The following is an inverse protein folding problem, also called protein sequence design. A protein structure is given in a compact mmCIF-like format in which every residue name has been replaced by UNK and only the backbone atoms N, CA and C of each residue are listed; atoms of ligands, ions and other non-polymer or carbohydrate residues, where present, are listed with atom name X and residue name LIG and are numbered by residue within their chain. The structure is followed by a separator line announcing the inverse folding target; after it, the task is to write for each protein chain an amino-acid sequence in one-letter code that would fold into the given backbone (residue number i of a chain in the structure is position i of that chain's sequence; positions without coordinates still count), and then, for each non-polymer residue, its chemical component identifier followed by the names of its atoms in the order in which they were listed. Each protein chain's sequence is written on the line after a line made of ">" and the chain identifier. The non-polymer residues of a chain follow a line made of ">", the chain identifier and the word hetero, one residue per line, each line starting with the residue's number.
data_IF_646475988303
#
_entry.id   IF_646475988303
#
_cell.length_a   1.000
_cell.length_b   1.000
_cell.length_c   1.000
_cell.angle_alpha   90.00
_cell.angle_beta   90.00
_cell.angle_gamma   90.00
#
_symmetry.space_group_name_H-M   'P 1'
#
loop_
_entity.id
_entity.type
_entity.pdbx_description
1 polymer ?
#
# COMPACT_ATOMS: atom_id res chain seq x y z
N UNK A 1 2.00 37.63 -50.06
CA UNK A 1 1.43 37.90 -48.47
C UNK A 1 0.49 37.18 -48.09
N UNK A 2 -0.58 36.54 -49.00
CA UNK A 2 -1.24 36.08 -48.52
C UNK A 2 -0.97 34.43 -48.05
N UNK A 3 -0.12 33.36 -49.07
CA UNK A 3 0.31 32.40 -49.25
C UNK A 3 1.44 32.65 -47.79
N UNK A 4 1.95 33.10 -47.10
CA UNK A 4 2.56 33.25 -46.20
C UNK A 4 2.05 33.53 -44.73
N UNK A 5 1.12 34.12 -44.77
CA UNK A 5 -0.43 34.12 -43.90
C UNK A 5 -0.91 32.86 -43.32
N UNK A 6 -1.21 32.19 -45.01
CA UNK A 6 -1.66 30.55 -44.77
C UNK A 6 -0.78 29.61 -44.30
N UNK A 7 0.37 29.53 -44.55
CA UNK A 7 1.71 28.84 -44.24
C UNK A 7 1.61 28.78 -42.35
N UNK A 8 1.94 30.25 -41.90
CA UNK A 8 1.92 30.91 -40.99
C UNK A 8 0.88 30.02 -39.63
N UNK A 9 -1.06 30.55 -40.20
CA UNK A 9 -1.81 29.70 -39.76
C UNK A 9 -1.80 28.10 -39.74
N UNK A 10 -1.00 27.43 -40.77
CA UNK A 10 -1.07 25.90 -40.76
C UNK A 10 -0.09 25.52 -39.33
N UNK A 11 0.79 26.14 -39.24
CA UNK A 11 1.63 25.98 -38.62
C UNK A 11 1.85 26.02 -36.93
N UNK A 12 0.46 27.33 -36.86
CA UNK A 12 0.00 27.70 -35.63
C UNK A 12 -1.09 26.17 -34.92
N UNK A 13 -1.73 26.36 -36.00
CA UNK A 13 -2.61 25.39 -36.02
C UNK A 13 -1.24 23.71 -35.55
N UNK A 14 -0.95 23.19 -36.29
CA UNK A 14 0.25 22.08 -35.49
C UNK A 14 0.84 22.05 -35.07
N UNK A 15 0.67 23.40 -34.20
CA UNK A 15 1.63 23.89 -32.91
C UNK A 15 0.60 23.74 -31.88
N UNK A 16 -0.65 23.65 -32.38
CA UNK A 16 -1.43 23.94 -31.06
C UNK A 16 -2.00 22.24 -30.97
N UNK A 17 -2.29 21.72 -31.62
CA UNK A 17 -2.56 20.10 -32.17
C UNK A 17 -1.75 19.39 -31.17
N UNK A 18 -0.21 19.71 -31.37
CA UNK A 18 0.35 19.10 -30.87
C UNK A 18 0.53 19.86 -29.15
N UNK A 19 0.60 20.90 -28.85
CA UNK A 19 0.15 20.87 -27.24
C UNK A 19 -1.22 20.27 -26.27
N UNK A 20 -1.87 20.48 -28.00
CA UNK A 20 -3.95 19.58 -27.15
C UNK A 20 -3.39 18.12 -26.40
N UNK A 21 -2.56 17.29 -27.68
CA UNK A 21 -2.19 15.87 -27.32
C UNK A 21 -0.99 16.09 -26.10
N UNK A 22 -0.10 16.47 -25.66
CA UNK A 22 0.69 16.74 -24.91
C UNK A 22 0.17 16.85 -23.95
N UNK A 23 -1.37 17.45 -23.26
CA UNK A 23 -2.19 17.72 -22.43
C UNK A 23 -2.65 16.65 -21.96
N UNK A 24 -3.15 16.40 -23.14
CA UNK A 24 -3.87 15.02 -22.80
C UNK A 24 -3.03 14.01 -22.18
N UNK A 25 -1.70 13.59 -22.92
CA UNK A 25 -1.00 12.48 -22.19
C UNK A 25 -0.16 12.73 -20.49
N UNK A 26 -0.13 14.08 -21.00
CA UNK A 26 -0.16 14.77 -19.03
C UNK A 26 -1.22 14.52 -17.82
N UNK A 27 -2.47 14.66 -18.37
CA UNK A 27 -3.84 14.78 -17.81
C UNK A 27 -4.22 12.75 -17.78
N UNK A 28 -3.52 12.26 -18.65
CA UNK A 28 -4.23 10.63 -18.32
C UNK A 28 -2.89 10.32 -17.16
N UNK A 29 -2.56 10.73 -16.33
CA UNK A 29 -1.56 10.42 -15.42
C UNK A 29 -2.48 11.29 -13.97
N UNK A 30 -3.21 11.75 -14.18
CA UNK A 30 -4.02 12.53 -13.02
C UNK A 30 -5.01 11.31 -12.10
N UNK A 31 -5.04 10.54 -12.94
CA UNK A 31 -5.57 9.29 -12.03
C UNK A 31 -4.86 8.72 -10.82
N UNK A 32 -3.61 8.71 -11.50
CA UNK A 32 -2.47 8.42 -10.28
C UNK A 32 -2.19 9.75 -8.79
N UNK A 33 -2.83 10.39 -8.99
CA UNK A 33 -2.48 11.65 -8.28
C UNK A 33 -2.08 11.29 -6.44
N UNK A 34 -3.12 10.79 -6.21
CA UNK A 34 -3.45 10.23 -5.37
C UNK A 34 -2.02 9.50 -4.83
N UNK A 35 -1.73 8.74 -5.61
CA UNK A 35 0.23 8.29 -5.03
C UNK A 35 1.08 9.14 -4.33
N UNK A 36 1.12 9.98 -4.94
CA UNK A 36 2.15 11.17 -4.80
C UNK A 36 2.02 12.27 -3.89
N UNK A 37 0.74 12.69 -3.49
CA UNK A 37 0.00 13.88 -2.62
C UNK A 37 -0.33 13.27 -0.96
N UNK A 38 -0.80 11.72 -0.79
CA UNK A 38 -1.25 11.61 0.16
C UNK A 38 -0.21 10.81 0.92
N UNK A 39 -0.66 11.28 2.13
CA UNK A 39 0.97 10.82 3.54
C UNK A 39 0.76 9.30 3.24
N UNK A 40 1.51 8.43 2.96
CA UNK A 40 1.29 6.92 3.30
C UNK A 40 1.25 6.74 4.43
N UNK A 41 1.50 7.27 5.47
CA UNK A 41 1.67 6.83 7.43
C UNK A 41 0.75 7.24 7.59
N UNK A 42 -0.70 8.12 7.43
CA UNK A 42 -1.73 8.85 7.23
C UNK A 42 -2.52 7.83 6.28
N UNK A 43 -2.75 7.76 5.65
CA UNK A 43 -3.42 6.28 5.02
C UNK A 43 -3.85 5.14 5.30
N UNK A 44 -2.05 4.76 5.80
CA UNK A 44 -2.11 3.17 6.58
C UNK A 44 -2.83 3.71 8.12
N UNK A 45 -2.96 4.36 8.55
CA UNK A 45 -3.26 4.67 10.12
C UNK A 45 -4.71 4.89 9.97
N UNK A 46 -5.28 5.44 8.79
CA UNK A 46 -7.00 5.51 8.26
C UNK A 46 -7.35 4.36 7.78
N UNK A 47 -6.63 3.69 7.29
CA UNK A 47 -7.00 1.76 6.40
C UNK A 47 -7.26 1.15 7.76
N UNK A 48 -5.79 1.32 9.11
CA UNK A 48 -5.88 0.34 9.97
C UNK A 48 -7.17 1.20 10.97
N UNK A 49 -7.63 2.29 11.64
CA UNK A 49 -8.73 2.46 12.11
C UNK A 49 -9.96 2.69 11.56
N UNK A 50 -10.20 2.51 10.28
CA UNK A 50 -11.17 1.96 10.06
C UNK A 50 -11.93 1.03 9.28
N UNK A 51 -10.89 0.34 9.16
CA UNK A 51 -11.05 -1.29 9.13
C UNK A 51 -11.10 -2.26 10.33
N UNK A 52 -10.75 -0.87 11.47
CA UNK A 52 -10.94 -1.81 12.93
C UNK A 52 -12.10 -2.25 13.18
N UNK A 53 -13.09 -2.25 13.02
CA UNK A 53 -14.63 -2.46 13.37
C UNK A 53 -14.61 -4.04 13.49
N UNK A 54 -14.49 -4.68 12.70
CA UNK A 54 -14.40 -6.37 13.03
C UNK A 54 -13.33 -6.88 13.16
N UNK A 55 -12.55 -7.96 14.22
CA UNK A 55 -11.88 -9.43 14.16
C UNK A 55 -12.83 -10.05 13.36
N UNK A 56 -12.03 -10.73 12.41
CA UNK A 56 -11.60 -11.95 12.37
C UNK A 56 -9.91 -11.62 11.37
N UNK A 57 -8.82 -11.89 11.95
CA UNK A 57 -7.32 -11.41 11.53
C UNK A 57 -7.40 -12.26 9.78
N UNK A 58 -8.29 -12.92 9.70
CA UNK A 58 -8.71 -13.30 8.47
C UNK A 58 -8.95 -12.29 7.34
N UNK A 59 -10.11 -11.71 8.20
CA UNK A 59 -10.28 -10.65 6.75
C UNK A 59 -9.48 -9.28 7.05
N UNK A 60 -9.07 -8.74 7.70
CA UNK A 60 -7.66 -8.16 7.83
C UNK A 60 -6.70 -8.00 6.56
N UNK A 61 -6.08 -9.86 6.86
CA UNK A 61 -5.24 -10.21 6.25
C UNK A 61 -5.56 -10.42 4.59
N UNK A 62 -7.04 -10.56 3.96
CA UNK A 62 -7.40 -10.48 3.19
C UNK A 62 -7.31 -9.16 2.47
N UNK A 63 -7.91 -7.66 3.10
CA UNK A 63 -8.44 -6.67 2.66
C UNK A 63 -7.00 -6.35 2.78
N UNK A 64 -5.82 -6.06 3.24
CA UNK A 64 -4.52 -5.91 3.03
C UNK A 64 -3.85 -6.09 1.82
N UNK A 65 -4.15 -8.19 1.61
CA UNK A 65 -3.90 -8.22 0.54
C UNK A 65 -4.22 -7.80 -0.82
N UNK A 66 -5.90 -7.42 -0.97
CA UNK A 66 -6.37 -6.88 -2.10
C UNK A 66 -5.60 -5.09 -2.25
N UNK A 67 -5.71 -4.79 -1.26
CA UNK A 67 -4.46 -3.58 -1.66
C UNK A 67 -3.33 -3.78 -2.22
N UNK A 68 -2.15 -4.53 -1.68
CA UNK A 68 -0.98 -4.88 -2.33
C UNK A 68 -1.34 -6.05 -3.91
N UNK A 69 -2.31 -6.13 -4.06
CA UNK A 69 -2.50 -6.74 -5.86
C UNK A 69 -3.03 -5.77 -6.51
N UNK A 70 -4.04 -4.74 -5.56
CA UNK A 70 -4.01 -2.98 -6.56
C UNK A 70 -3.24 -2.65 -7.14
N UNK A 71 -1.83 -2.10 -6.13
CA UNK A 71 -0.69 -1.38 -6.04
C UNK A 71 -0.04 -1.99 -6.86
N UNK A 72 -0.06 -4.02 -6.68
CA UNK A 72 1.19 -4.44 -7.90
C UNK A 72 0.32 -4.57 -9.35
N UNK A 73 -1.23 -4.19 -9.66
CA UNK A 73 -1.69 -4.36 -11.10
C UNK A 73 -1.57 -2.42 -11.68
N UNK A 74 -1.51 -1.86 -10.63
CA UNK A 74 -1.13 -0.45 -10.89
C UNK A 74 0.46 -0.69 -11.28
N UNK A 75 1.23 -0.95 -10.39
CA UNK A 75 2.53 -1.01 -10.82
C UNK A 75 2.79 -1.75 -12.45
N UNK A 76 2.39 -3.12 -12.91
CA UNK A 76 1.94 -3.47 -14.13
C UNK A 76 1.32 -2.78 -15.49
N UNK A 77 0.33 -1.89 -15.08
CA UNK A 77 -0.01 -0.86 -15.94
C UNK A 77 0.77 0.62 -16.26
N UNK A 78 1.35 0.87 -15.17
CA UNK A 78 2.15 1.90 -15.26
C UNK A 78 3.79 1.23 -16.52
N UNK A 79 4.38 0.35 -15.91
CA UNK A 79 5.44 -0.72 -16.47
C UNK A 79 5.31 -0.57 -17.90
N UNK A 80 3.66 -0.99 -18.52
CA UNK A 80 3.27 -1.01 -19.80
C UNK A 80 3.04 0.68 -20.53
N UNK A 81 3.36 1.45 -19.90
CA UNK A 81 3.51 2.80 -20.56
C UNK A 81 4.92 3.23 -21.22
N UNK A 82 4.64 3.49 -22.43
CA UNK A 82 6.25 3.88 -23.43
C UNK A 82 6.49 5.03 -22.87
N UNK A 83 8.47 4.99 -22.25
CA UNK A 83 9.30 5.54 -22.35
C UNK A 83 8.97 7.23 -23.06
N UNK A 84 8.84 7.12 -24.03
CA UNK A 84 8.99 7.98 -25.42
C UNK A 84 7.42 8.10 -26.07
N UNK A 85 7.10 9.02 -26.01
CA UNK A 85 5.85 9.30 -26.98
C UNK A 85 6.39 10.82 -28.15
N UNK A 86 6.14 9.92 -29.25
CA UNK A 86 6.59 10.91 -30.38
C UNK A 86 5.67 11.91 -31.41
N UNK A 87 5.05 13.00 -31.05
CA UNK A 87 4.10 13.73 -32.09
C UNK A 87 4.53 14.21 -33.19
N UNK A 88 3.51 14.08 -34.11
CA UNK A 88 3.92 14.94 -35.92
C UNK A 88 5.41 14.78 -36.02
N UNK A 89 6.23 13.70 -35.84
CA UNK A 89 7.73 13.44 -35.62
C UNK A 89 8.52 14.34 -35.47
N UNK A 90 8.26 15.69 -34.57
CA UNK A 90 9.01 16.90 -34.58
C UNK A 90 9.06 17.17 -32.75
N UNK A 91 8.37 16.24 -32.31
CA UNK A 91 7.87 16.76 -30.79
C UNK A 91 7.94 15.60 -29.98
N UNK A 92 9.14 15.87 -29.02
CA UNK A 92 8.56 14.23 -28.51
C UNK A 92 8.94 14.63 -27.40
N UNK A 93 8.18 13.73 -26.12
CA UNK A 93 8.13 13.74 -24.79
C UNK A 93 9.25 12.14 -24.28
N UNK A 94 9.98 12.45 -23.43
CA UNK A 94 10.71 11.75 -22.37
C UNK A 94 9.78 11.61 -21.05
N UNK A 95 8.80 10.64 -20.97
CA UNK A 95 7.96 9.73 -19.59
C UNK A 95 8.81 9.22 -19.22
N UNK A 96 10.45 8.89 -19.18
CA UNK A 96 11.08 7.73 -18.91
C UNK A 96 11.09 8.35 -17.13
N UNK A 97 12.14 9.45 -16.89
CA UNK A 97 12.34 9.97 -15.23
C UNK A 97 10.63 10.08 -14.66
N UNK A 98 9.54 10.06 -15.42
CA UNK A 98 8.51 10.02 -14.37
C UNK A 98 7.76 8.68 -14.24
N UNK A 99 8.51 8.18 -14.80
CA UNK A 99 7.66 6.65 -15.40
C UNK A 99 8.59 6.28 -14.09
N UNK A 100 9.98 6.27 -14.01
CA UNK A 100 10.54 5.67 -12.99
C UNK A 100 9.87 5.88 -11.47
N UNK A 101 10.01 7.18 -11.43
CA UNK A 101 9.66 7.91 -10.20
C UNK A 101 8.38 7.35 -9.89
N UNK A 102 7.11 7.20 -10.35
CA UNK A 102 6.04 6.59 -10.29
C UNK A 102 6.23 5.21 -10.19
N UNK A 103 6.40 4.52 -11.02
CA UNK A 103 6.74 2.87 -10.34
C UNK A 103 7.53 2.67 -9.08
N UNK A 104 8.18 3.92 -8.80
CA UNK A 104 9.07 3.46 -7.11
C UNK A 104 7.85 3.99 -6.31
N UNK A 105 7.06 5.20 -6.46
CA UNK A 105 6.55 5.51 -5.45
C UNK A 105 5.12 4.39 -5.52
N UNK A 106 4.63 3.48 -6.55
CA UNK A 106 3.89 2.49 -6.26
C UNK A 106 4.63 1.01 -5.72
N UNK A 107 5.52 1.08 -6.12
CA UNK A 107 6.23 -0.13 -5.16
C UNK A 107 7.00 0.14 -3.77
N UNK A 108 6.87 1.30 -3.26
CA UNK A 108 6.86 2.14 -1.65
C UNK A 108 5.20 1.84 -1.29
N UNK A 109 4.42 1.89 -2.24
CA UNK A 109 2.77 1.54 -1.66
C UNK A 109 2.87 -0.02 -1.22
N UNK A 110 3.23 -0.72 -1.80
CA UNK A 110 2.70 -2.08 -1.84
C UNK A 110 3.74 -2.74 -0.39
N UNK A 111 5.27 -2.24 -1.07
CA UNK A 111 5.94 -2.26 0.00
C UNK A 111 5.31 -2.35 1.70
N UNK A 112 4.83 -0.51 2.15
CA UNK A 112 4.35 -0.52 2.96
C UNK A 112 3.32 -1.56 3.48
N UNK A 113 2.02 -2.01 2.96
CA UNK A 113 1.44 -3.01 3.33
C UNK A 113 2.21 -4.37 3.56
N UNK A 114 2.91 -4.27 2.59
CA UNK A 114 3.80 -6.51 3.07
C UNK A 114 4.62 -5.85 4.40
N UNK A 115 5.40 -4.90 4.73
CA UNK A 115 5.98 -4.53 5.95
C UNK A 115 5.23 -4.74 7.09
N UNK A 116 4.65 -3.82 7.12
CA UNK A 116 2.90 -4.04 7.94
C UNK A 116 2.25 -5.36 8.31
N UNK A 117 2.66 -6.34 7.21
CA UNK A 117 2.11 -7.37 7.29
C UNK A 117 3.05 -8.59 7.57
N UNK A 118 4.15 -8.25 7.80
CA UNK A 118 5.39 -9.06 8.17
C UNK A 118 5.39 -8.94 9.91
N UNK A 119 5.30 -7.24 10.32
CA UNK A 119 5.80 -6.73 11.49
C UNK A 119 4.14 -7.16 12.19
N UNK A 120 3.20 -7.42 11.92
CA UNK A 120 1.96 -7.74 12.22
C UNK A 120 2.14 -9.42 13.02
N UNK A 121 2.98 -10.18 11.89
CA UNK A 121 2.67 -11.58 11.60
C UNK A 121 4.00 -11.88 12.95
N UNK A 122 5.58 -10.91 13.13
CA UNK A 122 6.24 -11.25 13.65
C UNK A 122 5.93 -10.71 15.01
N UNK A 123 4.72 -9.70 15.25
CA UNK A 123 4.62 -9.78 16.79
C UNK A 123 3.88 -10.39 17.66
N UNK A 124 2.64 -11.07 16.24
CA UNK A 124 1.83 -11.97 16.65
C UNK A 124 2.40 -13.21 17.48
N UNK A 125 3.23 -13.65 16.89
CA UNK A 125 3.98 -14.80 17.13
C UNK A 125 4.75 -14.70 18.06
N UNK A 126 5.68 -13.57 18.48
CA UNK A 126 6.19 -12.85 19.48
C UNK A 126 5.56 -13.02 21.00
N UNK A 127 4.28 -12.42 20.67
CA UNK A 127 3.33 -12.34 21.58
C UNK A 127 2.58 -13.83 22.10
N UNK A 128 2.77 -14.56 20.87
CA UNK A 128 2.44 -16.16 21.23
C UNK A 128 3.47 -16.87 22.50
N UNK A 129 5.05 -16.44 21.87
CA UNK A 129 5.80 -17.24 22.55
C UNK A 129 5.93 -16.64 23.92
N UNK A 130 5.75 -15.70 24.10
CA UNK A 130 5.87 -14.82 25.52
C UNK A 130 4.78 -15.46 26.58
N UNK A 131 3.15 -15.27 25.67
CA UNK A 131 2.50 -16.32 26.43
C UNK A 131 2.48 -17.51 26.64
N UNK A 132 3.01 -18.49 25.78
CA UNK A 132 3.41 -19.77 26.27
C UNK A 132 4.34 -19.84 26.66
N UNK A 133 5.12 -19.43 26.94
CA UNK A 133 6.35 -19.31 28.29
C UNK A 133 5.66 -18.88 29.14
N UNK A 134 5.01 -17.89 29.39
CA UNK A 134 4.16 -17.36 30.97
C UNK A 134 4.17 -18.62 31.37
N UNK A 135 2.87 -18.86 30.27
CA UNK A 135 1.78 -20.06 31.06
C UNK A 135 2.45 -21.02 31.20
N UNK A 136 3.41 -22.03 30.74
CA UNK A 136 4.23 -22.81 30.92
C UNK A 136 5.01 -23.13 32.10
N UNK A 137 5.53 -21.53 32.53
CA UNK A 137 5.90 -21.45 33.97
C UNK A 137 5.20 -21.15 35.19
N UNK A 138 3.90 -20.65 34.73
CA UNK A 138 3.36 -20.37 35.61
C UNK A 138 2.43 -22.45 36.19
N UNK A 139 2.12 -23.21 35.22
CA UNK A 139 1.75 -23.97 34.79
C UNK A 139 2.63 -25.58 35.54
N UNK A 140 3.88 -25.28 35.73
CA UNK A 140 4.67 -25.83 36.34
C UNK A 140 5.19 -25.50 37.61
N UNK A 141 4.59 -24.25 38.01
CA UNK A 141 4.95 -24.48 39.75
C UNK A 141 4.08 -25.17 40.52
N UNK A 142 5.03 -25.64 41.81
CA UNK A 142 4.24 -26.70 42.58
C UNK A 142 3.32 -25.87 43.41
N UNK A 143 2.15 -26.31 44.02
CA UNK A 143 1.25 -26.15 44.72
C UNK A 143 1.62 -26.75 45.77
N UNK A 144 1.51 -26.03 46.97
CA UNK A 144 1.27 -25.99 48.51
C UNK A 144 -0.38 -26.26 48.50
N UNK A 145 -0.62 -27.22 49.60
CA UNK A 145 -2.20 -26.88 50.21
C UNK A 145 -2.21 -25.75 51.11
N UNK A 146 -3.27 -24.95 50.94
CA UNK A 146 -3.67 -23.85 51.29
C UNK A 146 -3.15 -22.99 50.31
N UNK A 147 -2.56 -22.49 49.20
CA UNK A 147 -2.25 -21.69 48.69
C UNK A 147 -3.06 -21.22 47.50
N UNK A 148 -4.29 -20.62 48.04
CA UNK A 148 -5.24 -19.92 47.07
C UNK A 148 -4.82 -18.75 45.98
N UNK A 149 -4.22 -18.42 46.40
CA UNK A 149 -3.69 -17.10 45.72
C UNK A 149 -3.02 -17.43 44.36
N UNK A 150 -2.18 -18.90 43.99
CA UNK A 150 -1.54 -18.95 43.15
C UNK A 150 -2.33 -20.10 42.14
N UNK A 151 -3.65 -20.39 43.13
CA UNK A 151 -4.54 -21.42 42.16
C UNK A 151 -5.40 -20.39 41.44
N UNK A 152 -5.54 -19.03 41.92
CA UNK A 152 -6.49 -18.07 41.28
C UNK A 152 -5.75 -17.77 39.88
N UNK A 153 -4.70 -17.29 39.96
CA UNK A 153 -3.37 -17.01 38.51
C UNK A 153 -3.69 -17.96 37.68
N UNK A 154 -3.64 -19.56 38.18
CA UNK A 154 -3.23 -20.37 37.36
C UNK A 154 -4.66 -20.62 36.29
N UNK A 155 -6.14 -20.64 37.28
CA UNK A 155 -7.48 -20.58 36.66
C UNK A 155 -7.62 -19.38 35.48
N UNK A 156 -6.81 -18.23 35.98
CA UNK A 156 -7.16 -17.13 35.40
C UNK A 156 -6.12 -16.81 33.83
N UNK A 157 -5.09 -17.93 33.77
CA UNK A 157 -4.45 -18.42 33.08
C UNK A 157 -5.10 -19.66 32.20
N UNK A 158 -5.73 -20.73 32.67
CA UNK A 158 -6.21 -21.05 32.52
C UNK A 158 -7.74 -20.51 31.69
N UNK A 159 -8.40 -19.68 31.64
CA UNK A 159 -9.17 -19.13 31.11
C UNK A 159 -8.58 -17.81 30.15
N UNK A 160 -7.69 -17.28 30.05
CA UNK A 160 -7.01 -16.87 29.05
C UNK A 160 -6.93 -17.55 27.58
N UNK A 161 -6.29 -18.85 28.34
CA UNK A 161 -6.34 -19.90 27.08
C UNK A 161 -7.29 -20.19 26.12
N UNK A 162 -8.73 -20.52 27.06
CA UNK A 162 -10.13 -20.71 26.35
C UNK A 162 -10.40 -19.36 26.03
N UNK A 163 -10.22 -18.53 25.71
CA UNK A 163 -10.53 -17.17 25.36
C UNK A 163 -9.62 -17.09 23.90
N UNK A 164 -9.10 -17.64 23.73
CA UNK A 164 -8.24 -18.01 22.32
C UNK A 164 -7.98 -19.01 21.67
N UNK A 165 -8.74 -19.92 21.82
CA UNK A 165 -9.08 -21.25 21.50
C UNK A 165 -10.62 -20.72 21.12
#
# INVERSE_FOLDING_TARGET
>A
MEQLLESRHEIQDRVQHVINKANEYQRSFDRYAYLWVDDKNEFMRQFLLYNHVLTPDEIQQHAVTEQIDTYESIYEEVEKIDPIQIYDKWFKIDAKPFKQKLLNTVKRWSLLFKQYLIDHVTNSLNELEEFIGKTDANLKRPIKEGDYQTLVEIMAHLAAIKQRE
#
